data_IF_604231341491
#
_entry.id   IF_604231341491
#
_cell.length_a   1.000
_cell.length_b   1.000
_cell.length_c   1.000
_cell.angle_alpha   90.00
_cell.angle_beta   90.00
_cell.angle_gamma   90.00
#
_symmetry.space_group_name_H-M   'P 1'
#
loop_
_entity.id
_entity.type
_entity.pdbx_description
1 polymer ?
#
# COMPACT_ATOMS: atom_id res chain seq x y z
N UNK A 1 -10.26 20.91 -3.37
CA UNK A 1 -10.60 20.50 -2.39
C UNK A 1 -10.13 21.46 -1.20
N UNK A 2 -10.54 21.90 0.52
CA UNK A 2 -10.16 22.47 1.20
C UNK A 2 -8.30 22.43 1.43
N UNK A 3 -7.79 23.74 1.39
CA UNK A 3 -6.24 23.76 1.54
C UNK A 3 -5.71 22.43 2.94
N UNK A 4 -5.53 21.24 3.02
CA UNK A 4 -5.22 20.20 4.35
C UNK A 4 -4.10 20.97 4.83
N UNK A 5 -4.47 20.22 6.49
CA UNK A 5 -3.33 21.05 7.78
C UNK A 5 -2.07 19.85 7.09
N UNK A 6 -1.05 20.68 7.66
CA UNK A 6 0.75 19.77 7.07
C UNK A 6 0.94 19.61 9.05
N UNK A 7 1.18 18.35 8.94
CA UNK A 7 1.87 18.40 10.01
C UNK A 7 3.80 17.25 9.75
N UNK A 8 4.18 18.02 10.89
CA UNK A 8 5.65 17.58 10.79
C UNK A 8 5.69 16.70 12.13
N UNK A 9 6.18 15.38 11.77
CA UNK A 9 6.20 14.42 12.81
C UNK A 9 8.29 14.32 13.05
N UNK A 10 8.29 14.23 14.51
CA UNK A 10 10.36 14.53 14.57
C UNK A 10 10.50 12.93 14.66
N UNK A 11 10.71 12.25 13.50
CA UNK A 11 11.06 10.57 13.28
C UNK A 11 12.59 10.96 11.95
N UNK A 12 13.57 10.65 11.99
CA UNK A 12 14.60 10.73 11.12
C UNK A 12 13.91 9.16 9.98
N UNK A 13 12.99 8.57 9.97
CA UNK A 13 12.65 7.23 9.09
C UNK A 13 11.96 8.45 8.22
N UNK A 14 12.52 8.32 7.08
CA UNK A 14 11.35 9.16 5.53
C UNK A 14 9.68 8.14 5.69
N UNK A 15 9.09 9.08 5.72
CA UNK A 15 7.63 8.76 5.41
C UNK A 15 6.70 9.63 5.15
N UNK A 16 5.54 9.91 4.88
CA UNK A 16 4.80 10.53 4.65
C UNK A 16 3.06 10.02 4.57
N UNK A 17 2.08 10.51 5.42
CA UNK A 17 0.90 9.64 5.03
C UNK A 17 -0.20 10.73 5.01
N UNK A 18 -1.53 10.59 4.80
CA UNK A 18 -2.86 11.35 4.96
C UNK A 18 -3.37 10.61 5.64
N UNK A 19 -4.11 11.71 6.67
CA UNK A 19 -5.39 11.20 7.72
C UNK A 19 -6.05 12.15 7.67
N UNK A 20 -7.70 11.25 8.22
CA UNK A 20 -8.64 12.43 8.29
C UNK A 20 -9.66 11.71 7.77
N UNK A 21 -11.09 12.51 8.64
CA UNK A 21 -12.36 11.53 8.25
C UNK A 21 -12.70 11.83 7.16
N UNK A 22 -12.63 12.98 6.22
CA UNK A 22 -13.09 13.52 5.01
C UNK A 22 -11.88 14.18 4.28
N UNK A 23 -12.00 14.56 2.90
CA UNK A 23 -11.29 15.73 2.46
C UNK A 23 -11.35 17.08 2.82
N UNK A 24 -12.67 17.20 3.57
CA UNK A 24 -12.48 18.22 4.43
C UNK A 24 -11.69 18.61 5.28
N UNK A 25 -11.29 17.59 6.24
CA UNK A 25 -10.65 17.75 7.59
C UNK A 25 -9.46 16.49 7.47
N UNK A 26 -8.99 16.98 6.53
CA UNK A 26 -8.05 15.66 6.28
C UNK A 26 -6.55 16.70 6.45
N UNK A 27 -5.59 15.86 6.91
CA UNK A 27 -3.92 16.01 7.56
C UNK A 27 -2.91 15.03 7.15
N UNK A 28 -2.01 15.89 6.28
CA UNK A 28 -0.95 15.37 5.75
C UNK A 28 0.45 15.34 6.52
N UNK A 29 0.57 14.28 7.16
CA UNK A 29 1.60 13.89 7.93
C UNK A 29 3.07 14.10 7.16
N UNK A 30 4.25 14.57 7.76
CA UNK A 30 5.28 14.17 6.79
C UNK A 30 6.74 13.90 8.13
N UNK A 31 7.56 13.54 7.75
CA UNK A 31 8.52 13.01 8.66
C UNK A 31 9.44 14.03 8.61
N UNK A 32 10.88 14.36 9.67
CA UNK A 32 11.49 15.36 8.93
C UNK A 32 12.78 14.46 8.56
N UNK A 33 12.71 13.13 8.72
CA UNK A 33 13.33 11.97 7.81
C UNK A 33 13.57 12.11 6.30
N UNK A 34 11.86 13.10 5.27
CA UNK A 34 11.62 13.15 4.64
C UNK A 34 11.78 14.33 4.08
N UNK A 35 12.06 14.95 4.81
CA UNK A 35 12.43 16.81 4.86
C UNK A 35 13.65 16.57 4.25
N UNK A 36 14.40 15.74 4.95
CA UNK A 36 15.79 15.66 4.86
C UNK A 36 16.81 14.83 3.75
N UNK A 37 15.97 14.30 3.26
CA UNK A 37 16.23 12.99 2.26
C UNK A 37 15.46 13.35 1.09
N UNK A 38 14.56 14.16 0.32
CA UNK A 38 13.58 14.87 -0.26
C UNK A 38 14.30 16.43 -0.69
N UNK A 39 14.48 16.57 -1.93
CA UNK A 39 14.41 17.71 -2.24
C UNK A 39 12.62 18.23 -2.56
N UNK A 40 12.64 19.53 -2.73
CA UNK A 40 11.59 20.06 -2.61
C UNK A 40 10.45 19.70 -3.92
N UNK A 41 11.21 19.24 -4.99
CA UNK A 41 10.29 18.21 -6.09
C UNK A 41 10.07 17.12 -6.06
N UNK A 42 10.15 16.42 -5.44
CA UNK A 42 10.15 14.68 -4.82
C UNK A 42 9.47 15.09 -3.56
N UNK A 43 9.63 16.06 -2.45
CA UNK A 43 8.52 16.19 -1.67
C UNK A 43 7.00 16.96 -2.16
N UNK A 44 7.05 17.80 -2.75
CA UNK A 44 5.90 18.02 -3.77
C UNK A 44 5.25 17.00 -4.63
N UNK A 45 5.85 16.50 -5.12
CA UNK A 45 5.35 14.89 -5.73
C UNK A 45 4.37 13.86 -4.71
N UNK A 46 5.26 13.39 -3.64
CA UNK A 46 5.26 12.96 -2.51
C UNK A 46 3.56 13.49 -2.13
N UNK A 47 3.81 14.70 -1.82
CA UNK A 47 2.39 15.08 -0.86
C UNK A 47 1.33 15.10 -2.42
N UNK A 48 1.74 15.43 -3.14
CA UNK A 48 0.37 15.16 -4.51
C UNK A 48 0.13 13.62 -4.45
N UNK A 49 1.13 12.81 -4.25
CA UNK A 49 0.30 11.07 -4.09
C UNK A 49 -0.43 11.38 -3.12
N UNK A 50 -0.44 11.82 -1.66
CA UNK A 50 -0.99 11.68 -0.73
C UNK A 50 -2.31 12.41 -0.57
N UNK A 51 -2.26 13.55 -1.47
CA UNK A 51 -3.40 14.27 -1.61
C UNK A 51 -4.12 13.63 -2.66
N UNK A 52 -3.61 12.79 -3.41
CA UNK A 52 -4.52 11.82 -4.35
C UNK A 52 -5.48 10.64 -3.41
N UNK A 53 -4.60 10.01 -2.65
CA UNK A 53 -5.80 9.43 -1.66
C UNK A 53 -6.71 10.00 -0.87
N UNK A 54 -6.38 11.21 -0.59
CA UNK A 54 -7.55 12.14 0.24
C UNK A 54 -8.21 12.06 -0.77
N UNK A 55 -9.10 12.94 -1.85
CA UNK A 55 -9.57 13.38 -2.88
C UNK A 55 -10.08 11.72 -3.00
N UNK A 56 -9.48 11.00 -3.42
CA UNK A 56 -10.44 9.98 -3.81
C UNK A 56 -11.18 9.05 -2.10
N UNK A 57 -10.85 9.27 -1.32
CA UNK A 57 -11.09 8.59 -0.16
C UNK A 57 -11.40 6.81 0.08
N UNK A 58 -9.43 6.95 -0.29
CA UNK A 58 -8.46 5.89 -0.28
C UNK A 58 -8.88 4.41 0.77
N UNK A 59 -9.11 5.33 2.62
CA UNK A 59 -9.07 5.01 3.61
C UNK A 59 -10.44 4.54 3.72
N UNK A 60 -11.59 5.17 3.12
CA UNK A 60 -12.83 4.70 3.04
C UNK A 60 -12.96 3.46 2.22
N UNK A 61 -12.79 3.54 1.02
CA UNK A 61 -12.69 2.33 -0.23
C UNK A 61 -12.15 0.94 0.79
N UNK A 62 -11.12 1.42 1.07
CA UNK A 62 -9.93 0.57 1.80
C UNK A 62 -10.88 -0.40 2.92
N UNK A 63 -11.62 0.82 4.22
CA UNK A 63 -11.86 0.06 5.69
C UNK A 63 -13.16 -0.91 4.76
N UNK A 64 -14.23 -0.33 3.71
CA UNK A 64 -15.58 -0.98 2.88
C UNK A 64 -14.68 -2.40 2.51
N UNK A 65 -13.87 -2.52 1.53
CA UNK A 65 -13.29 -3.77 0.96
C UNK A 65 -12.84 -4.55 2.15
N UNK A 66 -12.15 -4.76 3.15
CA UNK A 66 -12.21 -5.12 4.37
C UNK A 66 -13.51 -5.70 5.31
N UNK A 67 -14.34 -4.69 5.40
CA UNK A 67 -15.06 -5.10 5.88
C UNK A 67 -16.14 -6.41 5.10
N UNK A 68 -16.44 -6.20 4.23
CA UNK A 68 -17.38 -7.15 2.85
C UNK A 68 -16.17 -8.52 3.19
N UNK A 69 -14.98 -8.49 2.94
CA UNK A 69 -13.95 -9.57 2.94
C UNK A 69 -13.92 -10.03 4.57
N UNK A 70 -14.30 -9.28 5.31
CA UNK A 70 -14.23 -10.36 6.83
C UNK A 70 -15.65 -10.13 6.85
N UNK A 71 -16.77 -10.02 6.38
CA UNK A 71 -18.10 -10.47 6.36
C UNK A 71 -18.14 -12.36 5.76
N UNK A 72 -17.56 -11.90 4.19
CA UNK A 72 -17.75 -13.30 4.01
C UNK A 72 -16.55 -14.05 4.39
N UNK A 73 -15.43 -14.40 5.11
CA UNK A 73 -14.37 -14.77 5.60
C UNK A 73 -15.82 -15.62 7.02
N UNK A 74 -16.11 -14.57 7.44
CA UNK A 74 -17.28 -14.59 9.02
C UNK A 74 -18.07 -15.71 8.78
N UNK A 75 -18.92 -15.78 7.53
CA UNK A 75 -19.64 -16.13 6.61
C UNK A 75 -19.26 -17.83 6.49
N UNK A 76 -18.24 -17.87 5.91
CA UNK A 76 -17.24 -18.92 5.91
C UNK A 76 -16.76 -19.82 6.94
N UNK A 77 -16.56 -19.19 8.33
CA UNK A 77 -16.40 -19.75 9.63
C UNK A 77 -17.78 -20.71 10.33
N UNK A 78 -18.42 -19.39 10.19
CA UNK A 78 -20.02 -20.31 10.59
C UNK A 78 -20.88 -20.99 9.57
N UNK A 79 -20.07 -21.33 8.57
CA UNK A 79 -20.50 -22.42 7.59
C UNK A 79 -19.69 -23.91 7.81
N UNK A 80 -18.57 -23.50 8.66
CA UNK A 80 -17.74 -24.52 8.83
C UNK A 80 -18.10 -25.27 10.08
N UNK A 81 -18.93 -24.62 11.16
CA UNK A 81 -19.30 -25.21 12.19
C UNK A 81 -20.53 -25.21 12.06
N UNK A 82 -21.57 -25.03 11.42
CA UNK A 82 -22.80 -25.80 10.83
C UNK A 82 -22.31 -26.96 10.41
N UNK A 83 -21.54 -27.63 9.28
CA UNK A 83 -20.79 -28.80 8.83
C UNK A 83 -20.89 -29.76 9.94
N UNK A 84 -19.74 -29.03 10.90
CA UNK A 84 -19.17 -30.04 11.94
C UNK A 84 -20.54 -30.41 13.10
N UNK A 85 -21.46 -29.59 12.96
CA UNK A 85 -22.59 -29.88 13.96
C UNK A 85 -24.09 -30.78 13.32
N UNK A 86 -24.31 -30.48 12.00
CA UNK A 86 -25.28 -30.81 11.30
C UNK A 86 -25.09 -32.26 11.07
N UNK A 87 -24.53 -32.62 10.96
CA UNK A 87 -24.39 -34.08 10.12
C UNK A 87 -25.36 -35.02 10.96
N UNK A 88 -26.60 -34.90 10.73
CA UNK A 88 -27.78 -35.89 11.12
C UNK A 88 -28.03 -36.49 9.49
N UNK A 89 -27.90 -37.68 9.70
CA UNK A 89 -27.81 -38.84 8.30
C UNK A 89 -29.71 -38.00 8.01
N UNK A 90 -29.28 -37.62 6.58
CA UNK A 90 -30.35 -37.92 5.69
C UNK A 90 -30.25 -37.61 4.45
N UNK A 91 -30.33 -38.53 3.08
CA UNK A 91 -30.02 -38.39 1.81
C UNK A 91 -30.43 -37.08 0.46
N UNK A 92 -29.57 -37.01 0.08
CA UNK A 92 -30.47 -36.17 -1.38
C UNK A 92 -30.23 -35.08 -1.59
N UNK A 93 -29.55 -34.33 -1.22
CA UNK A 93 -29.00 -33.60 -2.24
C UNK A 93 -27.45 -32.66 -2.20
N UNK A 94 -26.26 -33.68 -2.45
CA UNK A 94 -25.00 -33.70 -1.72
C UNK A 94 -24.68 -32.59 -2.63
N UNK A 95 -24.14 -31.38 -1.94
CA UNK A 95 -23.19 -30.38 -2.53
C UNK A 95 -21.87 -31.08 -2.02
N UNK A 96 -21.18 -31.80 -2.29
CA UNK A 96 -19.78 -32.80 -2.38
C UNK A 96 -19.35 -32.35 -0.73
N UNK A 97 -19.58 -32.97 0.01
CA UNK A 97 -18.68 -32.82 1.73
C UNK A 97 -17.01 -31.87 1.49
N UNK A 98 -16.69 -32.38 0.11
CA UNK A 98 -15.46 -31.85 -0.66
C UNK A 98 -15.35 -30.32 -1.22
N UNK A 99 -16.91 -30.06 -2.02
CA UNK A 99 -16.94 -29.04 -2.70
C UNK A 99 -16.69 -27.99 -1.32
N UNK A 100 -17.83 -28.17 -0.01
CA UNK A 100 -18.02 -27.45 0.72
C UNK A 100 -16.73 -27.11 1.56
N UNK A 101 -15.82 -28.05 1.59
CA UNK A 101 -14.73 -27.88 2.45
C UNK A 101 -13.37 -26.96 1.63
N UNK A 102 -13.48 -27.14 0.14
CA UNK A 102 -12.69 -26.65 -0.96
C UNK A 102 -13.22 -24.66 -0.74
N UNK A 103 -14.28 -25.01 -0.51
CA UNK A 103 -15.16 -23.58 -0.33
C UNK A 103 -14.51 -22.65 0.77
N UNK A 104 -14.24 -23.27 1.79
CA UNK A 104 -14.02 -22.88 3.04
C UNK A 104 -12.63 -22.30 3.06
N UNK A 105 -11.56 -23.27 2.52
CA UNK A 105 -10.21 -21.98 1.93
C UNK A 105 -10.09 -21.26 1.01
N UNK A 106 -10.76 -21.76 -0.07
CA UNK A 106 -11.00 -20.53 -1.61
C UNK A 106 -11.48 -19.43 -1.20
N UNK A 107 -12.78 -18.97 -0.60
CA UNK A 107 -13.31 -17.65 -0.49
C UNK A 107 -12.68 -17.18 0.27
N UNK A 108 -11.76 -17.09 1.42
CA UNK A 108 -10.74 -16.24 1.97
C UNK A 108 -9.75 -15.99 1.44
N UNK A 109 -9.37 -16.83 0.54
CA UNK A 109 -8.08 -16.50 -0.26
C UNK A 109 -8.69 -15.79 -1.62
N UNK A 110 -9.50 -15.89 -2.15
CA UNK A 110 -10.27 -14.94 -3.13
C UNK A 110 -10.88 -13.70 -2.75
N UNK A 111 -11.46 -14.07 -1.24
CA UNK A 111 -11.65 -12.25 -0.81
C UNK A 111 -10.37 -11.18 -0.29
N UNK A 112 -9.36 -12.15 -0.31
CA UNK A 112 -7.74 -11.37 0.36
C UNK A 112 -7.30 -10.85 -0.98
N UNK A 113 -7.37 -11.83 -2.46
CA UNK A 113 -6.64 -11.66 -3.27
C UNK A 113 -7.49 -10.02 -3.94
N UNK A 114 -9.11 -10.15 -4.16
CA UNK A 114 -9.60 -9.24 -4.02
C UNK A 114 -9.10 -7.91 -3.56
N UNK A 115 -9.09 -8.15 -2.00
CA UNK A 115 -9.00 -6.40 -1.23
C UNK A 115 -7.03 -6.48 -2.06
N UNK A 116 -6.25 -7.02 -1.71
CA UNK A 116 -5.05 -6.95 -2.30
C UNK A 116 -4.95 -5.79 -4.06
N UNK A 117 -5.47 -6.83 -4.94
CA UNK A 117 -5.99 -5.90 -5.83
C UNK A 117 -6.90 -4.55 -5.96
N UNK A 118 -7.81 -4.36 -5.52
CA UNK A 118 -8.24 -2.69 -4.79
C UNK A 118 -7.13 -2.07 -4.26
N UNK A 119 -6.70 -2.39 -3.15
CA UNK A 119 -5.29 -1.65 -2.72
C UNK A 119 -4.87 -1.39 -4.09
N UNK A 120 -3.72 -2.07 -4.51
CA UNK A 120 -2.38 -2.37 -5.69
C UNK A 120 -3.30 -0.92 -6.61
N UNK A 121 -4.27 -1.29 -7.08
CA UNK A 121 -5.27 -0.33 -8.07
C UNK A 121 -4.87 1.31 -8.04
N UNK A 122 -5.66 0.91 -6.73
CA UNK A 122 -5.34 2.59 -5.97
C UNK A 122 -4.06 3.50 -5.72
N UNK A 123 -3.01 2.45 -5.22
CA UNK A 123 -1.35 2.93 -5.26
C UNK A 123 -1.50 3.62 -6.38
N UNK A 124 -1.76 2.66 -7.65
CA UNK A 124 -1.19 3.18 -8.97
C UNK A 124 -2.10 4.13 -9.60
N UNK A 125 -3.34 4.54 -8.82
CA UNK A 125 -3.83 5.65 -9.35
C UNK A 125 -3.18 6.46 -8.89
N UNK A 126 -3.23 6.71 -7.83
CA UNK A 126 -2.73 8.00 -7.07
C UNK A 126 -0.94 8.28 -7.36
N UNK A 127 -0.33 7.26 -7.77
CA UNK A 127 0.33 8.05 -8.03
C UNK A 127 0.48 8.60 -9.49
N UNK A 128 -0.22 8.03 -10.59
CA UNK A 128 -0.52 8.46 -11.54
C UNK A 128 -1.06 10.66 -11.63
N UNK A 129 -2.34 10.10 -10.62
CA UNK A 129 -2.99 11.60 -10.48
C UNK A 129 -2.26 12.26 -9.76
N UNK A 130 -1.46 11.79 -8.58
CA UNK A 130 -0.60 12.73 -7.74
C UNK A 130 0.69 13.53 -8.69
N UNK A 131 1.40 12.84 -9.57
CA UNK A 131 1.86 13.02 -10.52
C UNK A 131 1.40 13.89 -11.48
N UNK A 132 0.18 13.87 -12.06
CA UNK A 132 -0.32 14.44 -13.10
C UNK A 132 -0.67 16.01 -12.53
N UNK A 133 -0.71 16.21 -10.92
CA UNK A 133 -1.51 17.19 -10.00
C UNK A 133 -0.12 18.28 -10.31
N UNK A 134 0.57 17.39 -9.77
CA UNK A 134 2.10 18.49 -9.78
C UNK A 134 3.11 18.54 -10.93
N UNK A 135 2.94 17.64 -12.28
CA UNK A 135 3.45 17.65 -12.88
C UNK A 135 4.81 17.22 -13.12
N UNK A 136 4.94 16.19 -11.73
CA UNK A 136 6.08 15.81 -11.19
C UNK A 136 6.58 14.35 -11.03
N UNK A 137 6.41 13.52 -12.48
CA UNK A 137 6.00 12.22 -12.33
C UNK A 137 7.59 11.48 -12.04
N UNK A 138 8.68 12.45 -12.53
CA UNK A 138 10.28 11.87 -12.14
C UNK A 138 10.47 12.32 -11.03
N UNK A 139 10.01 13.29 -10.38
CA UNK A 139 10.59 13.28 -8.94
C UNK A 139 9.93 12.41 -8.05
N UNK A 140 8.39 12.06 -8.29
CA UNK A 140 7.69 11.09 -7.40
C UNK A 140 8.39 9.35 -7.46
N UNK A 141 9.10 9.19 -8.95
CA UNK A 141 10.09 8.15 -8.82
C UNK A 141 11.40 7.90 -8.01
N UNK A 142 11.82 8.90 -7.81
CA UNK A 142 13.10 9.51 -7.51
C UNK A 142 13.24 9.37 -5.90
N UNK A 143 11.89 10.04 -5.78
CA UNK A 143 11.33 10.08 -4.05
C UNK A 143 11.07 9.19 -3.38
N UNK A 144 10.21 7.76 -4.45
CA UNK A 144 10.10 6.22 -4.23
C UNK A 144 11.49 5.69 -4.11
N UNK A 145 12.28 5.70 -4.66
CA UNK A 145 13.71 4.99 -4.76
C UNK A 145 13.99 5.27 -3.57
N UNK A 146 14.45 7.09 -3.35
CA UNK A 146 15.13 7.74 -1.54
C UNK A 146 14.50 7.00 -0.30
N UNK A 147 13.47 7.57 -0.34
CA UNK A 147 12.65 6.51 0.79
C UNK A 147 12.97 4.93 1.15
N UNK A 148 12.70 4.25 0.23
CA UNK A 148 13.25 2.80 0.00
C UNK A 148 14.83 2.65 0.29
N UNK A 149 15.01 3.25 -0.63
CA UNK A 149 17.04 2.81 0.04
C UNK A 149 17.41 3.47 1.54
N UNK A 150 16.67 4.71 1.80
CA UNK A 150 16.69 5.34 3.39
C UNK A 150 16.27 4.05 4.23
N UNK A 151 15.10 3.92 3.70
CA UNK A 151 14.18 2.86 5.22
C UNK A 151 14.97 1.32 4.91
N UNK A 152 15.64 1.46 3.94
CA UNK A 152 16.26 -0.32 3.73
C UNK A 152 17.49 -0.30 4.61
N UNK A 153 18.15 1.33 5.14
CA UNK A 153 19.42 0.90 5.43
C UNK A 153 19.23 1.69 7.32
N UNK A 154 18.34 1.57 7.50
CA UNK A 154 18.74 1.34 8.84
C UNK A 154 18.12 0.77 9.85
N UNK A 155 18.30 0.16 11.03
CA UNK A 155 18.47 -1.21 11.81
C UNK A 155 17.05 -1.09 11.87
N UNK A 156 16.74 -2.25 12.44
CA UNK A 156 14.75 -2.76 12.96
C UNK A 156 14.82 -1.70 13.60
N UNK A 157 13.33 -1.23 13.42
CA UNK A 157 12.98 -0.38 14.00
C UNK A 157 11.79 -0.88 14.94
N UNK A 158 11.56 -0.35 16.36
CA UNK A 158 10.63 -0.46 17.07
C UNK A 158 9.16 0.31 16.85
N UNK A 159 9.04 -0.38 15.79
CA UNK A 159 7.53 -0.06 15.36
C UNK A 159 6.34 -0.78 15.62
N UNK A 160 5.34 0.01 15.86
CA UNK A 160 4.15 -0.68 16.19
C UNK A 160 3.26 -1.57 15.27
N UNK A 161 3.15 -2.45 15.11
CA UNK A 161 2.79 -3.22 13.48
C UNK A 161 1.23 -2.90 13.30
N UNK A 162 0.57 -2.18 14.32
CA UNK A 162 -1.03 -1.65 14.13
C UNK A 162 -0.94 -0.42 13.04
N UNK A 163 0.54 0.23 13.01
CA UNK A 163 0.82 1.66 12.07
C UNK A 163 1.65 1.26 11.30
N UNK A 164 1.83 -0.06 10.22
CA UNK A 164 2.42 -0.59 9.23
C UNK A 164 1.51 -0.05 7.81
N UNK A 165 0.68 0.19 7.59
CA UNK A 165 -0.37 0.42 6.23
C UNK A 165 -0.26 2.21 6.64
N UNK A 166 0.32 2.69 7.59
CA UNK A 166 0.97 4.15 7.37
C UNK A 166 2.30 4.08 6.42
N UNK A 167 2.89 3.45 5.89
CA UNK A 167 3.98 3.98 5.89
C UNK A 167 4.53 3.02 4.38
N UNK A 168 4.77 4.12 3.69
CA UNK A 168 5.42 4.39 2.45
C UNK A 168 6.17 3.05 1.79
N UNK A 169 7.11 2.77 2.79
CA UNK A 169 7.66 1.41 2.75
C UNK A 169 7.56 0.59 4.25
N UNK A 170 7.91 -0.60 3.91
CA UNK A 170 7.14 -1.50 5.41
C UNK A 170 8.83 -1.47 6.02
N UNK A 171 8.93 -0.48 7.43
CA UNK A 171 9.73 -0.70 8.16
C UNK A 171 10.23 -2.45 8.89
N UNK A 172 9.51 -3.14 9.07
CA UNK A 172 8.84 -4.39 9.49
C UNK A 172 9.61 -4.92 8.11
N UNK A 173 11.33 -5.33 7.97
CA UNK A 173 11.42 -6.31 7.45
C UNK A 173 12.10 -7.39 7.57
N UNK A 174 11.07 -8.77 7.28
CA UNK A 174 11.66 -10.51 7.49
C UNK A 174 10.57 -10.79 6.68
N UNK A 175 11.02 -12.09 5.83
CA UNK A 175 10.17 -13.33 5.49
C UNK A 175 9.17 -12.45 3.78
N UNK A 176 9.96 -13.10 2.71
CA UNK A 176 9.23 -12.87 1.51
C UNK A 176 8.19 -13.53 1.06
N UNK A 177 7.50 -14.11 1.78
CA UNK A 177 5.81 -14.58 1.86
C UNK A 177 5.30 -13.67 2.39
N UNK A 178 5.70 -13.05 3.30
CA UNK A 178 4.62 -11.37 3.74
C UNK A 178 4.35 -10.45 2.38
N UNK A 179 5.80 -10.14 1.67
CA UNK A 179 5.81 -9.68 0.54
C UNK A 179 4.36 -9.64 -0.63
N UNK A 180 3.93 -10.79 -0.63
CA UNK A 180 2.40 -11.14 -1.65
C UNK A 180 1.48 -10.82 -0.60
N UNK A 181 1.63 -10.70 0.44
CA UNK A 181 0.28 -9.94 1.33
C UNK A 181 0.44 -8.36 1.22
N UNK A 182 1.54 -8.20 0.87
CA UNK A 182 2.06 -5.99 0.57
C UNK A 182 0.16 -5.60 -0.02
N UNK A 183 0.24 -4.17 0.95
CA UNK A 183 -0.80 -3.77 0.16
C UNK A 183 -0.30 -2.45 -0.54
N UNK A 184 1.16 -2.70 -0.78
CA UNK A 184 1.91 -1.65 -1.51
C UNK A 184 2.27 -2.73 -2.76
N UNK A 185 1.79 -1.96 -4.15
CA UNK A 185 2.57 -2.97 -5.38
C UNK A 185 4.27 -2.66 -5.44
N UNK A 186 4.83 -3.67 -6.12
CA UNK A 186 6.04 -3.33 -6.18
C UNK A 186 7.05 -2.18 -6.48
N UNK A 187 7.59 -1.73 -5.95
CA UNK A 187 8.50 -0.35 -6.18
C UNK A 187 8.65 -0.58 -7.88
N UNK A 188 9.69 -0.84 -8.04
CA UNK A 188 9.30 -1.12 -10.10
C UNK A 188 8.63 -1.20 -10.74
N UNK A 189 7.78 -1.37 -10.51
CA UNK A 189 6.41 -1.48 -10.68
C UNK A 189 6.08 -0.07 -10.99
N UNK A 190 5.53 0.62 -9.93
CA UNK A 190 5.28 1.86 -9.58
C UNK A 190 6.72 2.95 -10.47
N UNK A 191 7.90 3.03 -10.29
CA UNK A 191 8.87 3.55 -10.95
C UNK A 191 8.81 3.36 -12.26
N UNK A 192 7.95 2.36 -12.95
CA UNK A 192 7.93 1.67 -14.08
C UNK A 192 6.89 2.72 -14.88
N UNK A 193 6.04 2.71 -14.02
CA UNK A 193 4.28 3.22 -14.66
C UNK A 193 4.92 4.84 -14.76
N UNK A 194 5.58 5.52 -13.55
CA UNK A 194 5.40 6.78 -13.61
C UNK A 194 6.48 7.74 -14.28
N UNK A 195 7.40 6.69 -14.72
CA UNK A 195 8.48 6.79 -15.98
C UNK A 195 7.90 6.95 -18.04
N UNK A 196 6.58 5.68 -17.66
CA UNK A 196 5.89 5.81 -18.69
C UNK A 196 5.02 6.99 -18.67
N UNK A 197 4.29 7.44 -17.65
CA UNK A 197 3.46 8.70 -17.85
C UNK A 197 4.00 9.88 -17.91
N UNK A 198 5.58 10.46 -17.24
CA UNK A 198 6.24 11.27 -17.47
C UNK A 198 6.82 10.92 -19.27
N UNK A 199 6.86 10.46 -19.54
CA UNK A 199 7.06 10.12 -21.85
C UNK A 199 5.72 10.34 -22.12
N UNK A 200 4.67 10.15 -21.70
CA UNK A 200 3.29 10.61 -22.03
C UNK A 200 3.14 11.83 -21.92
N UNK A 201 3.02 12.22 -21.08
CA UNK A 201 2.82 13.83 -20.72
C UNK A 201 4.06 14.64 -21.10
N UNK A 202 5.06 13.99 -21.61
CA UNK A 202 6.29 15.01 -22.42
C UNK A 202 6.68 15.84 -21.58
N UNK A 203 6.90 15.47 -20.07
CA UNK A 203 7.54 16.06 -18.91
C UNK A 203 8.74 15.56 -18.14
N UNK A 204 9.88 16.10 -18.18
CA UNK A 204 10.99 15.32 -17.46
C UNK A 204 11.45 16.29 -15.90
N UNK A 205 10.69 16.59 -15.55
CA UNK A 205 10.68 17.42 -14.36
C UNK A 205 11.79 17.31 -12.96
N UNK A 206 12.83 15.97 -13.84
CA UNK A 206 13.69 16.02 -12.69
C UNK A 206 15.29 14.99 -13.61
N UNK A 207 16.30 14.76 -13.46
CA UNK A 207 16.96 13.82 -13.55
C UNK A 207 16.78 12.53 -13.08
N UNK A 208 16.07 11.38 -13.96
CA UNK A 208 16.08 10.05 -13.12
C UNK A 208 16.90 9.35 -12.75
N UNK A 209 16.88 8.78 -11.12
CA UNK A 209 17.68 7.86 -10.96
C UNK A 209 17.83 6.40 -11.42
N UNK A 210 19.08 6.14 -11.86
CA UNK A 210 18.87 4.91 -12.61
C UNK A 210 18.72 3.91 -12.01
N UNK A 211 17.76 2.40 -13.10
CA UNK A 211 17.28 1.51 -12.38
C UNK A 211 18.44 0.65 -11.59
N UNK A 212 19.15 0.51 -11.73
CA UNK A 212 20.31 -0.56 -10.96
C UNK A 212 19.80 -0.21 -9.48
N UNK A 213 19.50 1.38 -8.87
CA UNK A 213 19.09 1.59 -7.70
C UNK A 213 18.22 1.10 -6.96
N UNK A 214 16.93 0.10 -7.85
CA UNK A 214 15.99 -0.77 -7.19
C UNK A 214 16.32 -2.20 -7.04
N UNK A 215 17.91 -2.62 -7.05
CA UNK A 215 18.49 -3.77 -6.95
C UNK A 215 18.77 -3.52 -5.24
N UNK A 216 18.14 -4.76 -4.17
CA UNK A 216 18.58 -4.75 -2.58
C UNK A 216 19.88 -4.73 -2.84
N UNK A 217 20.55 -3.54 -2.49
CA UNK A 217 21.86 -3.80 -1.83
C UNK A 217 22.07 -5.30 -0.85
N UNK A 218 23.29 -6.20 -0.77
CA UNK A 218 23.16 -7.20 0.31
C UNK A 218 23.46 -5.90 1.06
N UNK A 219 23.34 -6.52 2.12
CA UNK A 219 23.10 -5.94 3.36
C UNK A 219 24.44 -6.34 4.19
N UNK A 220 24.94 -5.53 4.79
CA UNK A 220 26.60 -5.91 5.51
C UNK A 220 26.15 -6.93 6.52
N UNK A 221 24.93 -6.37 7.30
CA UNK A 221 24.59 -7.62 8.62
C UNK A 221 24.43 -9.18 8.59
N UNK A 222 23.99 -9.42 6.89
CA UNK A 222 24.12 -11.25 6.51
C UNK A 222 25.10 -11.78 6.08
N UNK A 223 26.37 -11.69 7.29
CA UNK A 223 27.37 -12.30 7.40
C UNK A 223 27.66 -12.34 8.92
#
# INVERSE_FOLDING_TARGET
MPKPRVALIPTPVPNAFATGRSPKKATIAVTEGLMTKLNESEIEAVLGHELAHVLHRDTLVSAMAATIAGAISYLAYLGRWGIFLGRSRDERESTPLFAIMLSLILIPIAATLIRLAISRGREYKADEEGAKLTGRPIALSNALIKIRNSVLSLPPLPVNPGTVHLWIVNPLKGESLLELLSTHPSLEKRVFKLRKLANQMGVWDDKPIPLEYLKPRRLPWFL
#
